data_IF_479666318581
#
_entry.id   IF_479666318581
#
_cell.length_a   1.000
_cell.length_b   1.000
_cell.length_c   1.000
_cell.angle_alpha   90.00
_cell.angle_beta   90.00
_cell.angle_gamma   90.00
#
_symmetry.space_group_name_H-M   'P 1'
#
loop_
_entity.id
_entity.type
_entity.pdbx_description
1 polymer ?
#
# COMPACT_ATOMS: atom_id res chain seq x y z
N UNK A 1 15.74 -13.73 6.39
CA UNK A 1 14.13 -13.64 6.71
C UNK A 1 13.58 -12.71 5.19
N UNK A 2 12.01 -12.65 5.78
CA UNK A 2 11.67 -12.55 4.56
C UNK A 2 11.73 -10.81 5.02
N UNK A 3 11.71 -10.17 6.22
CA UNK A 3 12.54 -8.86 6.84
C UNK A 3 13.49 -8.36 5.82
N UNK A 4 14.28 -9.06 5.61
CA UNK A 4 15.50 -8.77 5.27
C UNK A 4 15.14 -8.44 3.76
N UNK A 5 14.31 -8.62 2.93
CA UNK A 5 13.67 -8.02 1.77
C UNK A 5 13.29 -6.40 1.62
N UNK A 6 13.75 -5.93 2.85
CA UNK A 6 13.58 -4.52 2.70
C UNK A 6 14.54 -4.02 3.56
N UNK A 7 16.10 -4.47 3.47
CA UNK A 7 17.28 -4.15 4.08
C UNK A 7 17.61 -3.21 3.03
N UNK A 8 17.32 -3.40 1.28
CA UNK A 8 17.83 -2.60 0.45
C UNK A 8 17.05 -1.50 0.20
N UNK A 9 16.00 -1.18 1.27
CA UNK A 9 15.26 0.06 0.96
C UNK A 9 15.28 1.10 0.91
N UNK A 10 15.27 2.25 0.20
CA UNK A 10 15.41 3.79 1.44
C UNK A 10 14.72 4.07 2.04
N UNK A 11 13.70 2.97 3.20
CA UNK A 11 13.63 3.59 4.15
C UNK A 11 13.92 2.61 4.67
N UNK A 12 14.46 2.14 6.28
CA UNK A 12 14.40 0.71 6.74
C UNK A 12 12.54 0.40 7.09
N UNK A 13 12.84 -0.96 7.25
CA UNK A 13 11.27 -1.65 7.76
C UNK A 13 11.28 -0.95 9.69
N UNK A 14 10.52 -0.52 10.06
CA UNK A 14 10.79 -0.40 11.80
C UNK A 14 9.53 -1.05 12.21
N UNK A 15 9.75 -0.98 13.09
CA UNK A 15 8.73 -1.67 14.11
C UNK A 15 7.12 -0.91 13.72
N UNK A 16 7.06 0.53 13.35
CA UNK A 16 5.76 0.54 13.07
C UNK A 16 5.59 0.25 11.93
N UNK A 17 5.91 0.14 11.12
CA UNK A 17 5.71 -0.83 9.36
C UNK A 17 5.71 -2.26 9.42
N UNK A 18 6.13 -2.64 10.48
CA UNK A 18 5.19 -4.16 11.04
C UNK A 18 3.86 -3.99 11.77
N UNK A 19 3.62 -2.94 12.54
CA UNK A 19 2.13 -2.67 13.00
C UNK A 19 1.57 -2.52 12.06
N UNK A 20 1.71 -1.07 10.94
CA UNK A 20 0.92 -0.93 9.86
C UNK A 20 0.54 -2.34 9.05
N UNK A 21 1.10 -3.27 9.05
CA UNK A 21 0.88 -4.22 8.09
C UNK A 21 -0.12 -5.72 9.01
N UNK A 22 -0.97 -5.04 9.85
CA UNK A 22 -1.51 -5.55 11.04
C UNK A 22 -2.74 -5.47 10.88
N UNK A 23 -3.73 -6.14 11.42
CA UNK A 23 -5.03 -6.06 11.18
C UNK A 23 -6.31 -6.40 10.51
N UNK A 24 -5.02 -6.92 9.26
CA UNK A 24 -6.04 -7.30 7.73
C UNK A 24 -5.88 -8.65 7.64
N UNK A 25 -5.79 -8.78 5.92
CA UNK A 25 -5.73 -9.78 5.39
C UNK A 25 -3.99 -9.93 4.79
N UNK A 26 -3.94 -11.40 4.81
CA UNK A 26 -2.01 -11.23 4.33
C UNK A 26 -2.21 -12.88 3.45
N UNK A 27 -1.55 -12.16 1.94
CA UNK A 27 -1.45 -12.83 0.99
C UNK A 27 -0.10 -13.63 1.34
N UNK A 28 0.15 -14.74 1.39
CA UNK A 28 1.21 -15.51 1.66
C UNK A 28 1.99 -16.56 0.88
N UNK A 29 3.16 -16.38 0.26
CA UNK A 29 3.29 -17.68 -0.30
C UNK A 29 4.73 -18.60 0.36
N UNK A 30 4.59 -19.72 0.78
CA UNK A 30 5.42 -20.39 1.49
C UNK A 30 5.81 -21.82 0.74
N UNK A 31 7.30 -22.22 0.99
CA UNK A 31 7.75 -22.91 0.13
C UNK A 31 8.44 -23.72 1.52
N UNK A 32 8.51 -25.55 1.86
CA UNK A 32 8.50 -25.79 2.50
C UNK A 32 8.64 -25.55 3.84
N UNK A 33 7.51 -25.00 4.31
CA UNK A 33 7.60 -23.89 5.66
C UNK A 33 8.30 -22.66 5.86
N UNK A 34 8.87 -21.97 5.12
CA UNK A 34 9.50 -21.43 4.76
C UNK A 34 8.65 -20.13 4.17
N UNK A 35 8.59 -18.79 4.89
CA UNK A 35 8.02 -17.62 4.22
C UNK A 35 8.55 -17.37 3.22
N UNK A 36 8.51 -16.93 1.70
CA UNK A 36 9.17 -16.37 0.75
C UNK A 36 8.53 -15.05 -0.21
N UNK A 37 7.24 -14.86 0.03
CA UNK A 37 6.56 -13.96 0.01
C UNK A 37 5.59 -13.33 0.55
N UNK A 38 4.98 -12.25 0.63
CA UNK A 38 4.15 -11.67 1.72
C UNK A 38 3.66 -10.06 1.03
N UNK A 39 2.47 -10.06 1.07
CA UNK A 39 1.91 -8.03 1.27
C UNK A 39 0.71 -8.70 2.31
N UNK A 40 -0.03 -7.46 2.97
CA UNK A 40 -1.16 -7.44 3.42
C UNK A 40 -2.25 -5.87 3.09
N UNK A 41 -3.05 -6.61 3.06
CA UNK A 41 -4.27 -5.33 3.18
C UNK A 41 -4.91 -5.12 4.14
N UNK A 42 -4.83 -3.41 4.62
CA UNK A 42 -5.22 -3.22 5.87
C UNK A 42 -6.43 -2.25 5.72
N UNK A 43 -7.54 -2.15 6.80
CA UNK A 43 -8.71 -1.78 5.89
C UNK A 43 -8.78 0.00 7.26
N UNK A 44 -8.50 0.77 5.79
CA UNK A 44 -8.12 2.16 6.86
C UNK A 44 -9.36 3.51 5.54
N UNK A 45 -9.15 4.44 5.92
CA UNK A 45 -10.04 5.79 5.38
C UNK A 45 -9.48 6.74 4.43
N UNK A 46 -9.37 6.82 3.32
CA UNK A 46 -8.93 8.30 2.34
C UNK A 46 -10.24 9.05 2.51
N UNK A 47 -10.00 10.40 2.51
CA UNK A 47 -10.85 11.18 2.28
C UNK A 47 -10.57 11.95 0.80
N UNK A 48 -11.03 11.64 0.37
CA UNK A 48 -11.70 12.33 -1.50
C UNK A 48 -12.41 13.26 -1.61
N UNK A 49 -13.02 14.46 -2.21
CA UNK A 49 -13.82 15.65 -2.13
C UNK A 49 -15.16 15.05 -1.22
N UNK A 50 -14.34 15.33 -0.07
CA UNK A 50 -15.03 15.48 1.13
C UNK A 50 -15.69 14.13 1.96
N UNK A 51 -15.42 12.76 1.18
CA UNK A 51 -16.01 11.82 1.41
C UNK A 51 -15.02 10.65 1.64
N UNK A 52 -15.02 10.16 2.80
CA UNK A 52 -14.25 9.17 3.38
C UNK A 52 -14.41 7.89 2.87
N UNK A 53 -14.18 7.27 1.61
CA UNK A 53 -13.54 5.97 1.02
C UNK A 53 -13.04 4.99 1.88
N UNK A 54 -13.84 3.48 1.88
CA UNK A 54 -13.33 2.58 2.81
C UNK A 54 -12.40 2.20 1.88
N UNK A 55 -10.86 1.99 2.19
CA UNK A 55 -9.78 1.62 1.24
C UNK A 55 -9.22 0.24 2.52
N UNK A 56 -8.48 -0.29 1.03
CA UNK A 56 -7.88 -1.33 1.61
C UNK A 56 -5.98 -0.91 1.17
N UNK A 57 -5.42 -0.79 2.43
CA UNK A 57 -4.46 -0.09 2.37
C UNK A 57 -3.39 -1.55 2.21
N UNK A 58 -2.48 -1.72 1.04
CA UNK A 58 -1.37 -2.15 0.98
C UNK A 58 -0.26 -2.32 1.48
N UNK A 59 0.47 -3.17 2.52
CA UNK A 59 1.34 -2.96 3.15
C UNK A 59 2.38 -4.09 3.24
N UNK A 60 3.55 -3.74 3.66
CA UNK A 60 4.91 -4.51 3.70
C UNK A 60 4.74 -5.78 2.46
N UNK A 61 4.16 -5.01 1.02
CA UNK A 61 4.79 -5.99 0.24
C UNK A 61 6.44 -6.59 -0.48
N UNK A 62 6.64 -7.64 -0.37
CA UNK A 62 8.18 -8.34 0.05
C UNK A 62 7.92 -9.54 -0.87
N UNK A 63 9.08 -9.65 -1.52
CA UNK A 63 9.74 -11.06 -1.94
C UNK A 63 11.30 -11.22 -1.81
N UNK A 64 11.01 -12.72 -1.16
CA UNK A 64 12.75 -12.77 -0.54
C UNK A 64 13.62 -12.40 -1.67
N UNK A 65 14.80 -12.73 -1.26
CA UNK A 65 15.95 -11.64 -2.44
C UNK A 65 16.22 -12.97 -2.69
N UNK A 66 16.27 -14.50 -2.76
CA UNK A 66 16.89 -15.50 -3.45
C UNK A 66 15.74 -15.90 -4.04
N UNK A 67 14.22 -15.58 -4.53
CA UNK A 67 12.84 -15.92 -4.83
C UNK A 67 12.64 -14.85 -5.64
N UNK A 68 13.56 -13.67 -6.10
CA UNK A 68 12.89 -12.97 -6.70
C UNK A 68 13.26 -13.28 -8.42
N UNK A 69 12.65 -12.26 -9.40
CA UNK A 69 12.66 -12.73 -10.83
C UNK A 69 11.69 -13.64 -11.60
N UNK A 70 10.59 -14.12 -10.31
CA UNK A 70 9.90 -15.59 -10.59
C UNK A 70 8.27 -15.24 -10.56
N UNK A 71 8.51 -13.99 -10.73
CA UNK A 71 6.65 -13.18 -10.73
C UNK A 71 6.03 -13.83 -9.54
N UNK A 72 6.67 -13.92 -7.88
CA UNK A 72 6.04 -14.12 -6.98
C UNK A 72 5.34 -12.56 -6.84
N UNK A 73 5.77 -11.65 -6.86
CA UNK A 73 5.28 -10.17 -6.53
C UNK A 73 4.13 -10.23 -7.04
N UNK A 74 4.09 -10.59 -8.27
CA UNK A 74 2.14 -10.51 -8.94
C UNK A 74 2.06 -11.58 -8.53
N UNK A 75 2.18 -13.21 -8.44
CA UNK A 75 1.08 -13.68 -7.59
C UNK A 75 0.49 -13.11 -5.95
N UNK A 76 1.46 -12.48 -5.34
CA UNK A 76 1.10 -12.00 -4.27
C UNK A 76 0.10 -10.84 -3.97
N UNK A 77 0.29 -9.97 -5.35
CA UNK A 77 -0.65 -8.80 -5.76
C UNK A 77 -1.81 -9.43 -6.42
N UNK A 78 -2.10 -10.37 -6.96
CA UNK A 78 -3.27 -10.96 -7.63
C UNK A 78 -4.12 -11.40 -5.99
N UNK A 79 -3.21 -11.84 -4.95
CA UNK A 79 -4.53 -12.69 -3.76
C UNK A 79 -4.80 -10.87 -2.88
N UNK A 80 -3.75 -10.06 -3.19
CA UNK A 80 -4.22 -8.65 -2.43
C UNK A 80 -5.26 -7.91 -3.72
N UNK A 81 -5.38 -7.78 -4.61
CA UNK A 81 -6.60 -7.10 -5.88
C UNK A 81 -7.79 -7.62 -5.38
N UNK A 82 -8.01 -9.25 -5.20
CA UNK A 82 -8.89 -9.92 -4.89
C UNK A 82 -9.27 -9.48 -3.92
N UNK A 83 -8.79 -9.23 -3.06
CA UNK A 83 -9.30 -8.76 -1.77
C UNK A 83 -9.94 -7.38 -1.84
N UNK A 84 -9.29 -6.58 -2.21
CA UNK A 84 -9.76 -5.27 -2.77
C UNK A 84 -11.21 -5.08 -3.24
N UNK A 85 -11.05 -6.15 -4.48
CA UNK A 85 -12.56 -5.70 -5.13
C UNK A 85 -13.40 -6.69 -4.84
N UNK A 86 -13.45 -7.48 -3.87
CA UNK A 86 -14.25 -8.07 -2.56
C UNK A 86 -14.72 -7.36 -1.19
N UNK A 87 -14.20 -6.50 -0.85
CA UNK A 87 -14.76 -5.96 0.45
C UNK A 87 -14.43 -4.15 0.32
N UNK A 88 -13.72 -3.89 -0.82
CA UNK A 88 -12.98 -1.93 -0.52
C UNK A 88 -13.57 -1.15 -2.12
N UNK A 89 -13.90 0.03 -1.40
CA UNK A 89 -14.12 1.22 -2.30
C UNK A 89 -13.18 1.60 -3.35
N UNK A 90 -11.64 1.25 -2.87
CA UNK A 90 -10.62 1.39 -3.60
C UNK A 90 -9.22 0.48 -2.75
N UNK A 91 -8.24 0.54 -3.71
CA UNK A 91 -6.87 0.05 -2.72
C UNK A 91 -6.45 1.18 -2.98
N UNK A 92 -5.23 1.23 -2.23
CA UNK A 92 -4.14 2.18 -2.06
C UNK A 92 -2.80 1.94 -1.91
N UNK A 93 -1.71 2.24 -1.88
CA UNK A 93 -0.45 2.03 -1.15
C UNK A 93 0.46 3.18 -1.84
N UNK A 94 1.52 3.72 -0.91
CA UNK A 94 3.13 3.90 -1.38
C UNK A 94 3.98 3.43 -1.66
N UNK A 95 3.89 3.47 -2.78
CA UNK A 95 4.86 3.37 -3.85
C UNK A 95 6.90 3.14 -3.10
N UNK A 96 7.74 2.32 -3.30
CA UNK A 96 9.46 2.77 -3.14
C UNK A 96 9.40 2.91 -4.87
N UNK A 97 10.58 3.86 -5.04
CA UNK A 97 10.90 3.91 -7.16
C UNK A 97 11.21 2.56 -7.41
N UNK A 98 11.47 1.34 -6.94
CA UNK A 98 11.86 0.27 -7.57
C UNK A 98 10.37 -0.65 -7.51
N UNK A 99 9.35 -0.60 -6.77
CA UNK A 99 8.30 -1.03 -6.84
C UNK A 99 7.34 -0.35 -8.17
N UNK A 100 7.44 0.63 -8.21
CA UNK A 100 6.72 1.69 -8.69
C UNK A 100 5.77 0.84 -10.65
N UNK A 101 6.96 0.48 -10.78
CA UNK A 101 6.53 -0.55 -12.27
C UNK A 101 5.46 -2.05 -12.39
N UNK A 102 5.65 -2.07 -10.86
CA UNK A 102 4.53 -3.70 -10.71
C UNK A 102 3.14 -2.97 -10.59
N UNK A 103 3.09 -2.13 -10.18
CA UNK A 103 1.80 -1.43 -9.84
C UNK A 103 1.31 -1.04 -10.70
N UNK A 104 2.19 0.24 -11.85
CA UNK A 104 1.70 0.84 -13.06
C UNK A 104 1.33 0.16 -13.84
N UNK A 105 1.91 -1.44 -14.16
CA UNK A 105 1.91 -2.64 -15.14
C UNK A 105 0.03 -3.34 -14.97
N UNK A 106 -0.13 -3.17 -14.04
CA UNK A 106 -1.28 -3.81 -13.03
C UNK A 106 -2.79 -2.53 -13.21
N UNK A 107 -2.93 -1.57 -13.24
CA UNK A 107 -3.82 -0.60 -13.72
C UNK A 107 -4.19 0.30 -12.27
N UNK A 108 -2.77 0.10 -11.26
CA UNK A 108 -2.92 1.30 -10.17
C UNK A 108 -2.54 2.36 -11.30
N UNK A 109 -2.98 3.46 -10.48
CA UNK A 109 -2.76 5.02 -10.82
C UNK A 109 -2.00 5.62 -10.06
N UNK A 110 -0.73 6.38 -10.25
CA UNK A 110 -0.24 7.31 -9.57
C UNK A 110 -1.57 8.36 -9.12
N UNK A 111 -1.54 8.98 -7.95
CA UNK A 111 -1.52 10.17 -7.43
C UNK A 111 -1.06 11.06 -7.81
N UNK A 112 -1.98 12.34 -8.36
CA UNK A 112 -0.72 13.34 -8.65
C UNK A 112 -1.38 15.10 -8.07
N UNK A 113 -2.20 14.66 -7.47
CA UNK A 113 -2.77 15.62 -6.55
C UNK A 113 -1.88 15.67 -5.09
N UNK A 114 -2.34 16.41 -3.98
CA UNK A 114 -1.49 16.59 -3.42
C UNK A 114 -2.02 15.53 -2.09
N UNK A 115 -1.00 14.84 -1.31
CA UNK A 115 -1.44 14.42 -0.32
C UNK A 115 -1.56 14.73 0.97
N UNK A 116 -2.05 14.38 2.28
CA UNK A 116 -2.64 14.66 3.39
C UNK A 116 -2.95 13.70 4.29
N UNK A 117 -2.88 14.30 5.57
CA UNK A 117 -3.58 13.35 6.34
C UNK A 117 -4.31 14.24 7.46
N UNK A 118 -5.71 13.63 8.07
CA UNK A 118 -6.18 13.79 8.95
C UNK A 118 -5.67 13.64 10.25
N UNK A 119 -5.04 14.57 10.73
CA UNK A 119 -4.32 14.65 12.41
C UNK A 119 -5.46 14.52 13.48
N UNK A 120 -4.86 14.40 14.72
CA UNK A 120 -6.05 14.92 15.96
C UNK A 120 -6.31 16.47 15.65
N UNK A 121 -5.30 17.24 15.29
CA UNK A 121 -5.35 19.22 15.19
C UNK A 121 -5.63 19.51 14.19
N UNK A 122 -6.28 18.96 13.05
CA UNK A 122 -6.47 19.11 11.84
C UNK A 122 -5.49 18.42 10.62
N UNK A 123 -6.37 18.52 9.17
CA UNK A 123 -5.40 18.12 8.20
C UNK A 123 -4.08 18.83 8.11
N UNK A 124 -3.50 17.83 7.67
CA UNK A 124 -1.29 18.65 7.14
C UNK A 124 -1.23 17.63 6.06
N UNK A 125 -0.42 18.78 5.46
CA UNK A 125 -0.24 18.30 4.10
C UNK A 125 1.40 17.37 4.18
N UNK A 126 1.36 16.17 3.31
CA UNK A 126 2.26 15.22 3.49
C UNK A 126 3.53 15.12 2.23
N UNK A 127 3.68 16.67 1.76
CA UNK A 127 4.55 16.79 0.04
C UNK A 127 5.16 15.48 0.15
N UNK A 128 6.27 15.06 1.31
CA UNK A 128 7.47 14.09 0.71
C UNK A 128 6.92 12.76 0.33
N UNK A 129 5.36 12.25 0.51
CA UNK A 129 4.32 11.34 -0.18
C UNK A 129 3.88 11.71 -1.30
N UNK A 130 3.66 12.75 -2.19
CA UNK A 130 3.01 13.34 -2.86
C UNK A 130 2.95 12.68 -4.29
N UNK A 131 4.77 12.06 -4.62
CA UNK A 131 4.85 11.43 -5.29
C UNK A 131 4.49 9.56 -5.51
N UNK A 132 4.92 9.30 -4.17
CA UNK A 132 4.73 7.45 -3.78
C UNK A 132 3.33 7.01 -3.96
N UNK A 133 2.08 7.80 -3.71
CA UNK A 133 1.46 7.54 -3.64
C UNK A 133 0.04 6.71 -4.85
N UNK A 134 -0.10 5.26 -5.07
CA UNK A 134 -0.52 4.71 -5.71
C UNK A 134 -2.29 4.62 -5.90
N UNK A 135 -3.38 4.55 -6.22
CA UNK A 135 -4.59 4.02 -6.32
C UNK A 135 -5.65 2.90 -7.14
N UNK A 136 -6.02 2.25 -6.31
CA UNK A 136 -6.88 1.63 -7.33
C UNK A 136 -7.85 1.35 -7.32
N UNK A 137 -8.97 2.08 -8.44
CA UNK A 137 -10.28 2.14 -8.18
C UNK A 137 -10.79 0.72 -8.59
N UNK A 138 -12.02 0.64 -7.18
CA UNK A 138 -12.96 -0.60 -7.72
C UNK A 138 -14.03 0.31 -7.81
N UNK A 139 -14.85 0.97 -6.41
CA UNK A 139 -16.16 1.62 -7.13
C UNK A 139 -16.52 2.31 -6.68
N UNK A 140 -15.72 3.43 -6.29
CA UNK A 140 -15.03 4.91 -6.17
C UNK A 140 -14.89 5.80 -8.11
N UNK A 141 -15.22 6.47 -7.63
CA UNK A 141 -14.67 7.20 -8.92
C UNK A 141 -13.68 8.88 -8.52
N UNK A 142 -12.15 8.33 -8.67
CA UNK A 142 -11.30 9.19 -8.50
C UNK A 142 -10.73 9.92 -9.36
N UNK A 143 -11.05 11.17 -8.96
CA UNK A 143 -9.99 12.49 -9.93
C UNK A 143 -8.45 12.38 -9.13
N UNK A 144 -7.89 11.63 -9.66
CA UNK A 144 -6.02 11.45 -9.33
C UNK A 144 -5.38 12.97 -9.20
N UNK A 145 -6.27 14.10 -9.59
CA UNK A 145 -5.33 15.65 -9.58
C UNK A 145 -5.81 15.90 -8.74
N UNK A 146 -6.94 15.92 -7.99
CA UNK A 146 -7.61 16.64 -6.38
C UNK A 146 -6.72 15.98 -5.32
N UNK A 147 -6.98 16.60 -4.00
CA UNK A 147 -6.41 16.07 -2.82
C UNK A 147 -6.40 14.68 -2.33
N UNK A 148 -5.71 14.18 -1.63
CA UNK A 148 -6.32 12.93 -1.00
C UNK A 148 -6.13 12.84 0.73
N UNK A 149 -6.65 12.67 1.54
CA UNK A 149 -6.25 12.52 2.95
C UNK A 149 -6.47 11.72 3.15
N UNK A 150 -5.36 10.84 3.88
CA UNK A 150 -5.31 9.94 4.81
C UNK A 150 -5.94 9.81 6.40
N UNK A 151 -6.64 8.81 6.63
CA UNK A 151 -6.44 8.99 8.13
C UNK A 151 -5.41 9.17 9.36
N UNK A 152 -5.56 9.32 10.33
CA UNK A 152 -4.28 9.08 11.07
C UNK A 152 -3.41 7.85 12.00
N UNK A 153 -2.12 7.32 11.62
CA UNK A 153 -1.54 6.27 12.22
C UNK A 153 -0.52 7.16 12.97
N UNK A 154 0.47 6.02 14.14
CA UNK A 154 1.56 6.38 14.55
C UNK A 154 2.53 5.90 13.22
N UNK A 155 4.01 6.98 13.37
CA UNK A 155 5.16 6.77 12.21
C UNK A 155 4.44 7.29 10.63
N UNK A 156 4.86 6.75 9.58
CA UNK A 156 4.77 6.93 8.34
C UNK A 156 2.79 6.59 7.58
N UNK A 157 2.31 7.99 7.52
CA UNK A 157 0.99 8.14 7.68
C UNK A 157 0.56 7.75 6.27
N UNK A 158 1.14 7.46 5.23
CA UNK A 158 0.92 6.62 4.15
C UNK A 158 1.91 5.49 3.79
#
# INVERSE_FOLDING_TARGET
MLVDAFADSEVDFTDTDWEHALGGMHALICVRGALIAHGAVVQRRLIHRGVALRCGYLEAVAVREDWRGQGLAMAVMDGLEQVLRGAYQLGALSASEAGRHIYATRGWQPWQGMTSVLTPSGVVATPDDDESVFVLPVTADLDTTGEITCDFRDGDVW
#
